data_IF_541771385923
#
_entry.id   IF_541771385923
#
_cell.length_a   1.000
_cell.length_b   1.000
_cell.length_c   1.000
_cell.angle_alpha   90.00
_cell.angle_beta   90.00
_cell.angle_gamma   90.00
#
_symmetry.space_group_name_H-M   'P 1'
#
loop_
_entity.id
_entity.type
_entity.pdbx_description
1 polymer ?
#
# COMPACT_ATOMS: atom_id res chain seq x y z
N UNK A 1 15.61 20.67 28.57
CA UNK A 1 16.88 20.72 29.01
C UNK A 1 17.21 22.17 29.04
N UNK A 2 17.09 23.34 27.72
CA UNK A 2 17.77 24.41 27.89
C UNK A 2 17.19 25.47 28.85
N UNK A 3 15.51 24.84 29.03
CA UNK A 3 14.43 25.68 30.45
C UNK A 3 15.59 25.49 31.53
N UNK A 4 15.71 24.70 31.57
CA UNK A 4 16.40 23.92 33.26
C UNK A 4 17.24 24.69 33.72
N UNK A 5 18.57 24.27 32.57
CA UNK A 5 19.85 24.78 32.76
C UNK A 5 19.48 26.42 32.57
N UNK A 6 18.80 27.12 32.44
CA UNK A 6 18.35 28.28 32.07
C UNK A 6 17.78 28.81 33.40
N UNK A 7 17.16 27.83 33.93
CA UNK A 7 16.57 28.49 35.55
C UNK A 7 18.06 27.88 36.95
N UNK A 8 18.94 27.49 36.53
CA UNK A 8 19.93 26.71 36.71
C UNK A 8 20.87 27.98 37.36
N UNK A 9 20.85 28.65 36.15
CA UNK A 9 21.89 29.74 36.09
C UNK A 9 21.37 30.77 36.46
N UNK A 10 20.05 31.28 36.07
CA UNK A 10 19.40 32.75 36.89
C UNK A 10 19.33 32.60 38.57
N UNK A 11 19.47 30.66 38.91
CA UNK A 11 19.61 30.55 40.15
C UNK A 11 21.35 30.76 40.64
N UNK A 12 21.76 30.39 40.23
CA UNK A 12 23.26 30.68 40.19
C UNK A 12 23.83 32.22 40.69
N UNK A 13 23.36 32.87 39.57
CA UNK A 13 23.27 34.57 39.43
C UNK A 13 22.86 35.21 40.71
N UNK A 14 21.30 35.03 41.03
CA UNK A 14 20.50 34.93 42.13
C UNK A 14 21.48 34.75 43.35
N UNK A 15 22.04 33.93 43.69
CA UNK A 15 22.90 33.08 45.21
C UNK A 15 24.15 34.17 44.86
N UNK A 16 24.74 34.29 44.00
CA UNK A 16 25.67 35.10 43.63
C UNK A 16 25.27 36.76 44.05
N UNK A 17 24.81 36.94 43.55
CA UNK A 17 24.55 38.29 44.06
C UNK A 17 23.26 38.72 45.20
N UNK A 18 23.08 37.86 46.19
CA UNK A 18 22.53 37.61 47.29
C UNK A 18 23.69 37.41 48.56
N UNK A 19 24.28 36.37 48.26
CA UNK A 19 25.09 36.16 49.33
C UNK A 19 26.34 36.36 48.76
N UNK A 20 26.95 36.45 47.54
CA UNK A 20 28.25 36.65 47.84
C UNK A 20 29.14 37.97 47.44
N UNK A 21 28.29 38.75 46.14
CA UNK A 21 28.32 40.36 46.15
C UNK A 21 27.96 41.14 47.04
N UNK A 22 27.36 40.98 48.14
CA UNK A 22 27.48 41.92 49.34
C UNK A 22 28.59 41.93 50.00
N UNK A 23 28.88 40.55 50.41
CA UNK A 23 30.34 40.14 51.26
C UNK A 23 31.76 40.63 50.65
N UNK A 24 31.62 40.90 49.01
CA UNK A 24 32.80 41.54 48.03
C UNK A 24 32.85 42.91 47.95
N UNK A 25 31.56 43.62 48.34
CA UNK A 25 31.73 44.95 47.60
C UNK A 25 31.79 45.61 49.19
N UNK A 26 31.44 45.43 50.43
CA UNK A 26 31.88 45.71 51.91
C UNK A 26 33.05 46.33 51.49
N UNK A 27 33.42 47.83 51.50
CA UNK A 27 34.20 48.57 51.68
C UNK A 27 34.22 48.97 52.36
N UNK A 28 34.40 48.29 54.25
CA UNK A 28 34.34 48.79 55.36
C UNK A 28 35.49 50.13 55.99
N UNK A 29 34.88 51.42 55.91
CA UNK A 29 35.70 52.79 56.25
C UNK A 29 36.58 52.27 57.72
N UNK A 30 37.87 52.95 57.33
CA UNK A 30 38.85 52.66 58.79
C UNK A 30 37.65 53.15 59.46
N UNK A 31 37.33 54.24 60.29
CA UNK A 31 36.20 54.84 60.86
C UNK A 31 35.47 53.59 61.38
N UNK A 32 34.78 52.68 60.16
CA UNK A 32 34.22 51.48 60.56
C UNK A 32 34.41 50.40 61.11
N UNK A 33 35.78 50.50 61.11
CA UNK A 33 36.12 49.16 61.35
C UNK A 33 36.79 49.48 62.92
N UNK A 34 37.64 50.88 63.08
CA UNK A 34 38.00 51.24 64.68
C UNK A 34 36.24 51.35 65.38
N UNK A 35 35.12 52.07 64.91
CA UNK A 35 34.31 51.87 65.97
C UNK A 35 33.45 50.52 65.82
N UNK A 36 33.84 49.07 65.38
CA UNK A 36 33.67 48.10 65.78
C UNK A 36 34.66 47.26 66.73
N UNK A 37 36.08 47.50 66.54
CA UNK A 37 37.34 47.35 67.91
C UNK A 37 36.48 47.86 69.35
N UNK A 38 36.03 49.66 69.01
CA UNK A 38 35.92 50.31 70.46
C UNK A 38 34.56 49.57 70.95
N UNK A 39 33.56 48.70 70.23
CA UNK A 39 32.56 48.93 70.89
C UNK A 39 32.74 46.97 71.30
N UNK A 40 33.89 46.15 71.09
CA UNK A 40 34.36 44.85 71.81
C UNK A 40 35.27 45.17 72.45
N UNK A 41 36.37 45.96 72.63
CA UNK A 41 37.51 45.80 73.72
C UNK A 41 37.28 47.14 74.50
N UNK A 42 36.21 47.59 74.58
CA UNK A 42 36.45 48.97 76.27
C UNK A 42 36.83 50.17 75.93
N UNK A 43 37.48 50.07 74.77
CA UNK A 43 38.51 51.35 74.42
C UNK A 43 37.67 52.47 74.47
N UNK A 44 37.84 53.75 75.29
CA UNK A 44 36.99 54.51 75.13
C UNK A 44 37.06 55.80 74.13
N UNK A 45 36.20 55.35 73.09
CA UNK A 45 36.21 55.93 71.63
C UNK A 45 37.08 57.31 71.21
N UNK A 46 37.84 56.86 71.64
CA UNK A 46 39.33 57.80 70.97
C UNK A 46 39.94 56.86 69.65
N UNK A 47 40.23 55.84 69.69
CA UNK A 47 40.50 55.22 68.07
C UNK A 47 39.37 55.69 67.00
N UNK A 48 38.40 55.91 66.98
CA UNK A 48 37.47 56.72 66.24
C UNK A 48 38.11 58.24 66.20
N UNK A 49 37.91 58.79 67.25
CA UNK A 49 38.48 60.02 67.37
C UNK A 49 39.91 60.36 66.56
N UNK A 50 40.23 59.57 66.84
CA UNK A 50 42.24 59.71 66.50
C UNK A 50 41.99 59.76 65.02
N UNK A 51 41.47 58.51 64.39
CA UNK A 51 41.71 58.57 63.42
C UNK A 51 40.52 59.83 62.82
N UNK A 52 39.59 60.39 63.10
CA UNK A 52 38.73 61.21 62.43
C UNK A 52 39.60 62.84 62.73
N UNK A 53 40.51 63.04 63.20
CA UNK A 53 41.17 64.15 63.62
C UNK A 53 42.51 63.90 62.68
N UNK A 54 43.01 62.49 62.42
CA UNK A 54 44.08 62.39 61.53
C UNK A 54 43.64 62.88 60.26
N UNK A 55 42.71 62.70 59.74
CA UNK A 55 41.81 62.09 58.09
C UNK A 55 41.72 64.23 57.64
N UNK A 56 42.12 64.94 58.55
CA UNK A 56 42.52 66.03 58.30
C UNK A 56 41.03 66.91 57.10
N UNK A 57 40.15 66.46 57.28
CA UNK A 57 38.85 66.93 56.66
C UNK A 57 37.58 67.54 57.47
N UNK A 58 38.07 67.63 58.71
CA UNK A 58 36.76 67.84 59.28
C UNK A 58 37.07 69.43 59.97
N UNK A 59 36.20 70.24 59.58
CA UNK A 59 36.34 72.02 59.95
C UNK A 59 36.50 71.89 61.28
N UNK A 60 37.59 72.57 61.72
CA UNK A 60 38.15 73.24 62.97
C UNK A 60 37.34 73.68 63.83
N UNK A 61 36.65 72.45 64.41
CA UNK A 61 36.97 72.34 66.19
C UNK A 61 37.23 72.77 66.88
N UNK A 62 38.05 72.79 68.37
CA UNK A 62 38.84 72.74 68.85
C UNK A 62 40.49 72.87 68.94
N UNK A 63 41.43 72.94 69.87
CA UNK A 63 42.39 73.44 69.83
C UNK A 63 43.83 72.19 69.43
N UNK A 64 44.77 72.69 68.89
CA UNK A 64 45.09 71.46 67.64
C UNK A 64 46.32 70.75 68.82
N UNK A 65 46.71 71.17 70.09
CA UNK A 65 47.21 70.62 71.05
C UNK A 65 46.45 69.91 71.87
N UNK A 66 45.01 69.59 71.51
CA UNK A 66 44.11 68.40 72.38
C UNK A 66 44.38 67.69 71.45
N UNK A 67 44.17 68.10 69.97
CA UNK A 67 43.66 67.03 68.76
C UNK A 67 45.23 65.83 68.35
N UNK A 68 46.24 66.63 68.65
CA UNK A 68 47.89 66.42 68.85
C UNK A 68 47.65 65.13 69.92
N UNK A 69 47.32 65.76 71.24
CA UNK A 69 47.61 65.00 72.26
C UNK A 69 46.39 63.77 72.07
N UNK A 70 45.07 63.86 71.89
CA UNK A 70 44.25 62.17 71.58
C UNK A 70 44.98 61.23 70.54
N UNK A 71 45.61 61.92 69.27
CA UNK A 71 46.50 61.11 68.73
C UNK A 71 47.41 60.40 69.20
N UNK A 72 48.45 60.88 69.80
CA UNK A 72 49.41 60.81 70.88
C UNK A 72 49.12 59.43 71.65
N UNK A 73 48.46 60.07 72.68
CA UNK A 73 47.57 58.98 73.54
C UNK A 73 47.16 57.34 73.14
N UNK A 74 46.58 57.83 71.73
CA UNK A 74 45.61 56.54 71.14
C UNK A 74 46.91 55.84 70.51
N UNK A 75 47.92 56.58 69.90
CA UNK A 75 49.27 55.70 69.42
C UNK A 75 49.84 55.03 70.61
N UNK A 76 49.58 55.73 71.99
CA UNK A 76 50.27 54.69 73.11
C UNK A 76 49.47 53.72 73.31
N UNK A 77 48.25 53.84 73.54
CA UNK A 77 47.05 52.24 73.55
C UNK A 77 47.32 51.40 72.26
N UNK A 78 47.30 52.17 71.01
CA UNK A 78 47.30 51.22 69.60
C UNK A 78 48.47 49.68 70.27
N UNK A 79 49.24 49.48 70.43
CA UNK A 79 49.93 48.45 70.88
C UNK A 79 49.57 47.12 71.79
N UNK A 80 48.10 47.54 72.62
CA UNK A 80 47.69 47.08 73.08
C UNK A 80 46.24 46.27 72.50
N UNK A 81 45.88 47.21 71.59
CA UNK A 81 44.68 46.98 70.37
C UNK A 81 44.72 45.62 69.76
N UNK A 82 43.74 44.56 70.16
CA UNK A 82 43.78 43.17 68.99
C UNK A 82 43.00 43.69 67.73
N UNK A 83 43.59 43.92 66.72
CA UNK A 83 43.21 44.64 65.33
C UNK A 83 41.97 43.43 64.85
N UNK A 84 42.17 42.12 65.42
CA UNK A 84 42.06 40.92 64.83
C UNK A 84 41.02 40.38 65.64
N UNK A 85 40.34 40.75 66.53
CA UNK A 85 39.24 40.63 67.25
C UNK A 85 38.00 39.98 66.08
N UNK A 86 37.26 39.23 66.37
CA UNK A 86 36.23 39.04 65.32
C UNK A 86 36.41 37.58 64.52
N UNK A 87 37.76 37.69 63.88
CA UNK A 87 38.75 36.69 62.66
C UNK A 87 39.14 35.43 63.99
N UNK A 88 37.94 34.49 64.04
CA UNK A 88 37.62 33.23 64.43
C UNK A 88 38.62 32.59 63.51
N UNK A 89 40.18 32.28 63.33
CA UNK A 89 41.36 31.47 62.38
C UNK A 89 40.94 30.14 62.77
N UNK A 90 40.22 29.72 63.63
CA UNK A 90 40.13 28.15 63.69
C UNK A 90 38.69 27.60 62.78
N UNK A 91 37.82 28.92 62.81
CA UNK A 91 36.43 28.63 61.60
C UNK A 91 37.13 29.11 60.24
N UNK A 92 37.60 29.73 59.93
CA UNK A 92 37.96 29.92 58.65
C UNK A 92 38.77 28.88 58.30
N UNK A 93 39.95 28.31 59.30
CA UNK A 93 40.36 26.91 58.60
C UNK A 93 39.51 25.90 58.57
N UNK A 94 38.59 25.83 59.42
CA UNK A 94 37.48 24.83 59.16
C UNK A 94 36.57 24.88 57.62
N UNK A 95 36.43 26.24 57.48
CA UNK A 95 35.46 26.95 56.12
C UNK A 95 36.49 26.46 55.10
N UNK A 96 37.93 26.23 54.99
CA UNK A 96 38.93 26.13 53.96
C UNK A 96 39.05 25.13 53.69
N UNK A 97 39.08 23.92 55.00
CA UNK A 97 39.10 22.73 54.64
C UNK A 97 38.21 21.78 54.10
N UNK A 98 36.86 22.42 54.44
CA UNK A 98 35.66 22.04 54.08
C UNK A 98 35.63 22.11 52.17
N UNK A 99 35.86 23.09 51.38
CA UNK A 99 36.49 24.49 50.60
C UNK A 99 37.28 23.32 49.32
N UNK A 100 38.26 23.11 50.30
CA UNK A 100 39.40 22.38 50.03
C UNK A 100 39.22 20.28 49.67
N UNK A 101 37.88 19.87 50.47
CA UNK A 101 38.14 19.15 50.89
C UNK A 101 36.82 18.48 49.33
N UNK A 102 35.84 19.39 49.56
CA UNK A 102 35.06 19.52 47.76
C UNK A 102 35.78 19.67 46.66
N UNK A 103 36.87 20.42 46.54
CA UNK A 103 37.81 20.78 45.04
C UNK A 103 38.19 19.28 45.18
N UNK A 104 38.61 18.90 46.29
CA UNK A 104 39.34 17.47 46.06
C UNK A 104 38.89 16.31 45.90
N UNK A 105 37.53 15.88 45.92
CA UNK A 105 36.46 14.98 45.74
C UNK A 105 36.45 15.02 44.05
N UNK A 106 35.90 16.35 44.18
CA UNK A 106 35.91 16.48 42.56
C UNK A 106 36.88 16.37 41.64
N UNK A 107 38.27 16.58 42.24
CA UNK A 107 39.38 16.38 41.13
C UNK A 107 39.67 14.71 41.50
N UNK A 108 39.19 14.18 42.34
CA UNK A 108 39.22 12.47 42.47
C UNK A 108 38.27 11.57 41.68
N UNK A 109 36.99 12.29 41.74
CA UNK A 109 36.24 11.88 40.87
C UNK A 109 36.11 11.93 39.05
N UNK A 110 37.40 12.98 38.72
CA UNK A 110 37.28 13.71 37.54
C UNK A 110 38.80 12.69 37.20
N UNK A 111 39.88 12.14 37.92
CA UNK A 111 40.67 11.39 37.75
C UNK A 111 40.51 9.94 37.74
N UNK A 112 39.57 9.99 38.39
CA UNK A 112 39.06 8.30 38.82
C UNK A 112 38.08 7.68 37.55
N UNK A 113 37.64 8.75 36.89
CA UNK A 113 36.58 7.91 35.74
C UNK A 113 36.63 9.18 34.61
N UNK A 114 37.44 9.57 34.17
CA UNK A 114 38.24 10.85 33.02
C UNK A 114 36.92 11.11 32.29
N UNK A 115 37.17 9.52 31.48
CA UNK A 115 35.57 9.89 29.84
C UNK A 115 34.43 10.03 30.60
N UNK A 116 34.08 9.66 31.71
CA UNK A 116 32.30 9.84 32.29
C UNK A 116 32.18 11.26 32.69
N UNK A 117 33.33 11.54 33.03
CA UNK A 117 33.20 13.24 33.77
C UNK A 117 33.26 13.95 33.02
N UNK A 118 34.70 13.58 31.82
CA UNK A 118 34.27 14.59 30.36
C UNK A 118 33.18 14.68 29.47
N UNK A 119 32.51 13.69 29.62
CA UNK A 119 31.01 13.57 28.90
C UNK A 119 30.19 14.10 29.75
N UNK A 120 29.85 14.17 31.26
CA UNK A 120 29.26 15.16 31.70
C UNK A 120 29.39 16.32 31.81
N UNK A 121 30.35 16.80 31.64
CA UNK A 121 31.03 18.02 31.51
C UNK A 121 29.76 18.74 29.95
N UNK A 122 30.21 17.81 29.06
CA UNK A 122 29.82 18.53 27.47
C UNK A 122 28.48 18.20 27.42
N UNK A 123 27.42 17.43 28.45
CA UNK A 123 26.06 17.17 28.53
C UNK A 123 25.84 18.28 29.18
N UNK A 124 26.40 18.45 30.38
CA UNK A 124 26.08 20.57 30.94
C UNK A 124 25.83 21.27 30.02
N UNK A 125 27.21 21.32 28.90
CA UNK A 125 27.25 22.11 28.12
C UNK A 125 26.25 22.42 26.91
N UNK A 126 25.17 21.39 27.15
CA UNK A 126 24.06 20.70 25.94
C UNK A 126 24.58 19.95 24.82
N UNK A 127 25.63 19.23 25.19
CA UNK A 127 26.34 18.22 24.16
C UNK A 127 25.47 16.66 24.29
N UNK A 128 25.17 16.40 23.22
CA UNK A 128 24.22 14.75 22.93
C UNK A 128 24.81 14.01 23.47
N UNK A 129 26.25 13.73 23.93
CA UNK A 129 27.05 12.52 23.71
C UNK A 129 26.63 11.79 24.84
N UNK A 130 26.59 10.60 24.11
CA UNK A 130 26.05 8.96 24.73
C UNK A 130 27.07 8.40 26.07
N UNK A 131 26.92 8.68 27.53
CA UNK A 131 27.97 7.93 27.95
C UNK A 131 28.39 5.84 27.68
N UNK A 132 29.53 5.97 27.60
CA UNK A 132 30.65 4.97 27.34
C UNK A 132 29.73 3.78 27.89
N UNK A 133 29.11 2.95 26.78
CA UNK A 133 28.17 1.84 27.34
C UNK A 133 29.50 0.38 27.47
N UNK A 134 28.93 -1.03 27.71
CA UNK A 134 29.84 -2.01 27.97
C UNK A 134 29.33 -2.74 27.08
N UNK A 135 28.07 -2.63 26.17
CA UNK A 135 27.89 -2.97 25.10
C UNK A 135 28.02 -1.96 23.85
N UNK A 136 28.05 -2.81 22.63
CA UNK A 136 27.95 -1.40 21.34
C UNK A 136 27.24 -1.85 20.20
N UNK A 137 26.45 -1.15 19.81
CA UNK A 137 25.28 -1.76 18.72
C UNK A 137 25.79 -1.26 17.55
N UNK A 138 26.39 -1.67 16.45
CA UNK A 138 27.25 -1.46 15.13
C UNK A 138 26.13 -1.09 14.42
N UNK A 139 25.42 -2.04 13.76
CA UNK A 139 24.07 -2.05 13.13
C UNK A 139 23.31 -1.92 13.21
N UNK A 140 22.14 -2.02 12.82
CA UNK A 140 20.73 -2.61 12.97
C UNK A 140 20.50 -2.52 10.79
N UNK A 141 19.56 -3.48 10.40
CA UNK A 141 19.65 -4.16 9.15
C UNK A 141 18.65 -4.95 9.25
N UNK A 142 18.11 -5.07 7.89
CA UNK A 142 16.94 -6.15 7.66
C UNK A 142 17.74 -7.02 6.26
N UNK A 143 17.19 -7.96 6.55
CA UNK A 143 17.23 -9.02 5.28
C UNK A 143 16.55 -8.62 4.25
N UNK A 144 15.30 -8.45 4.35
CA UNK A 144 14.59 -7.70 3.51
C UNK A 144 14.83 -6.61 2.95
N UNK A 145 14.57 -5.97 1.32
CA UNK A 145 15.28 -4.94 0.87
C UNK A 145 14.12 -3.93 1.32
N UNK A 146 13.06 -4.07 1.37
CA UNK A 146 12.07 -3.14 1.85
C UNK A 146 10.81 -4.01 2.71
N UNK A 147 10.84 -2.63 3.83
CA UNK A 147 9.30 -3.54 4.08
C UNK A 147 8.02 -3.03 3.22
N UNK A 148 7.38 -4.25 3.43
CA UNK A 148 6.33 -4.11 2.43
C UNK A 148 4.93 -4.55 3.57
N UNK A 149 3.38 -3.92 3.46
CA UNK A 149 2.50 -4.26 3.81
C UNK A 149 1.98 -5.96 3.79
N UNK A 150 1.90 -6.38 4.91
CA UNK A 150 1.39 -7.49 5.00
C UNK A 150 2.47 -9.07 5.61
N UNK A 151 3.50 -8.89 4.71
CA UNK A 151 4.49 -9.46 4.66
C UNK A 151 5.75 -9.39 6.38
N UNK A 152 6.02 -10.47 6.42
CA UNK A 152 7.25 -10.37 7.10
C UNK A 152 8.66 -9.77 6.90
N UNK A 153 9.17 -9.41 8.20
CA UNK A 153 10.82 -8.83 7.70
C UNK A 153 11.62 -9.05 9.20
N UNK A 154 12.40 -8.98 8.76
CA UNK A 154 13.54 -9.69 9.66
C UNK A 154 14.78 -8.45 9.92
N UNK A 155 15.29 -8.44 11.27
CA UNK A 155 15.43 -7.65 11.37
C UNK A 155 17.28 -8.19 11.89
N UNK A 156 18.77 -7.75 11.87
CA UNK A 156 19.58 -8.04 12.24
C UNK A 156 20.13 -6.76 12.84
N UNK A 157 21.11 -7.40 13.81
CA UNK A 157 21.52 -6.36 15.09
C UNK A 157 23.02 -6.84 15.16
N UNK A 158 23.72 -6.11 14.58
CA UNK A 158 25.50 -6.51 15.32
C UNK A 158 25.72 -5.70 16.09
N UNK A 159 26.63 -6.24 16.73
CA UNK A 159 27.28 -5.63 18.25
C UNK A 159 28.91 -5.86 18.23
N UNK A 160 29.30 -4.81 18.97
CA UNK A 160 30.87 -4.73 19.13
C UNK A 160 31.42 -6.24 19.49
N UNK A 161 31.97 -6.85 18.83
CA UNK A 161 32.78 -8.00 19.64
C UNK A 161 33.43 -7.66 20.57
N UNK A 162 34.29 -6.45 20.39
CA UNK A 162 35.30 -6.32 20.96
C UNK A 162 35.01 -5.92 22.74
N UNK A 163 33.98 -5.44 22.99
CA UNK A 163 32.71 -5.49 23.86
C UNK A 163 31.86 -6.29 24.53
N UNK A 164 31.05 -6.27 25.94
CA UNK A 164 30.62 -7.71 26.21
C UNK A 164 29.03 -7.63 24.96
N UNK A 165 29.18 -9.05 24.76
CA UNK A 165 27.95 -9.28 24.00
C UNK A 165 27.25 -10.05 24.75
N UNK A 166 25.87 -9.18 24.91
CA UNK A 166 25.04 -10.07 25.70
C UNK A 166 23.92 -11.08 25.28
N UNK A 167 23.39 -12.19 26.48
CA UNK A 167 22.91 -13.16 25.29
C UNK A 167 21.76 -13.09 24.43
N UNK A 168 20.93 -11.90 24.78
CA UNK A 168 19.76 -11.59 24.12
C UNK A 168 20.05 -10.02 24.32
N UNK A 169 18.23 -9.63 23.83
CA UNK A 169 18.24 -8.11 23.33
C UNK A 169 16.77 -7.56 23.27
N UNK A 170 16.76 -6.75 23.23
CA UNK A 170 15.17 -6.21 22.94
C UNK A 170 15.03 -5.37 22.05
N UNK A 171 14.31 -5.49 20.48
CA UNK A 171 13.58 -4.37 19.25
C UNK A 171 12.31 -3.64 20.01
N UNK A 172 12.97 -2.90 20.31
CA UNK A 172 11.45 -1.37 20.48
C UNK A 172 10.88 -1.20 19.09
N UNK A 173 9.69 -1.03 18.72
CA UNK A 173 8.83 -0.86 17.51
C UNK A 173 8.24 0.25 18.02
N UNK A 174 7.91 1.32 17.31
CA UNK A 174 7.28 2.53 17.58
C UNK A 174 6.72 2.77 16.28
N UNK A 175 4.96 2.59 16.11
CA UNK A 175 4.53 2.81 15.32
C UNK A 175 3.53 4.60 15.06
N UNK A 176 2.99 4.54 13.61
CA UNK A 176 2.45 6.01 13.69
C UNK A 176 1.34 6.70 14.95
N UNK A 177 0.84 5.80 15.68
CA UNK A 177 -0.28 6.25 16.74
C UNK A 177 0.52 5.62 18.25
N UNK A 178 2.14 6.06 18.61
CA UNK A 178 2.94 6.14 19.51
C UNK A 178 2.49 4.56 20.34
N UNK A 179 2.32 3.81 19.46
CA UNK A 179 2.31 1.89 20.03
C UNK A 179 3.32 1.53 19.99
N UNK A 180 3.73 1.38 20.79
CA UNK A 180 5.19 0.80 21.60
C UNK A 180 4.85 -1.04 21.80
N UNK A 181 5.80 -1.03 20.22
CA UNK A 181 6.04 -3.05 21.03
C UNK A 181 7.10 -3.82 21.02
N UNK A 182 7.87 -4.75 21.93
CA UNK A 182 9.25 -5.28 22.06
C UNK A 182 9.08 -6.63 21.35
N UNK A 183 10.03 -6.54 20.77
CA UNK A 183 10.33 -8.14 20.54
C UNK A 183 11.99 -8.57 20.63
N UNK A 184 11.61 -10.13 21.49
CA UNK A 184 12.91 -10.20 21.89
C UNK A 184 13.62 -10.77 20.74
N UNK A 185 15.35 -10.30 20.89
CA UNK A 185 16.34 -10.53 20.02
C UNK A 185 16.80 -11.64 20.44
N UNK A 186 17.09 -12.69 19.45
CA UNK A 186 17.99 -13.62 19.79
C UNK A 186 19.12 -13.90 19.13
N UNK A 187 19.96 -14.64 19.77
CA UNK A 187 21.62 -14.19 19.56
C UNK A 187 21.85 -15.41 18.32
N UNK A 188 21.98 -15.53 17.37
CA UNK A 188 22.39 -16.13 16.04
C UNK A 188 23.67 -17.16 16.63
N UNK A 189 23.70 -18.41 17.28
CA UNK A 189 24.66 -18.83 17.79
C UNK A 189 25.65 -18.43 18.64
N UNK A 190 26.42 -18.61 18.31
CA UNK A 190 28.03 -17.81 18.94
C UNK A 190 28.64 -16.56 18.53
N UNK A 191 27.32 -15.98 17.66
CA UNK A 191 28.17 -14.63 16.83
C UNK A 191 28.10 -13.46 17.45
N UNK A 192 27.91 -12.74 17.38
CA UNK A 192 27.56 -11.09 17.56
C UNK A 192 26.80 -10.45 16.81
N UNK A 193 26.15 -10.90 15.91
CA UNK A 193 24.57 -10.89 15.81
C UNK A 193 23.38 -11.81 16.67
N UNK A 194 22.16 -10.44 16.41
CA UNK A 194 21.15 -10.95 16.43
C UNK A 194 20.26 -10.83 15.80
N UNK A 195 18.75 -11.78 15.66
CA UNK A 195 17.80 -11.56 14.59
C UNK A 195 16.89 -11.66 15.44
N UNK A 196 15.52 -11.19 15.19
CA UNK A 196 14.27 -11.34 15.20
C UNK A 196 13.38 -10.55 13.77
N UNK A 197 12.50 -11.97 13.26
CA UNK A 197 11.16 -11.42 12.33
C UNK A 197 9.73 -10.76 12.88
N UNK A 198 9.65 -9.47 12.63
CA UNK A 198 8.38 -8.93 12.72
C UNK A 198 7.25 -9.70 11.77
N UNK A 199 6.52 -10.98 12.12
CA UNK A 199 5.61 -11.56 11.25
C UNK A 199 4.61 -10.75 10.45
N UNK A 200 4.30 -9.75 10.49
CA UNK A 200 3.57 -8.95 9.53
C UNK A 200 3.52 -7.40 9.90
N UNK A 201 3.90 -6.84 8.81
CA UNK A 201 4.14 -5.21 8.80
C UNK A 201 2.55 -4.49 8.52
N UNK A 202 2.31 -3.64 8.95
CA UNK A 202 1.09 -2.97 8.92
C UNK A 202 1.34 -1.44 8.36
N UNK A 203 2.18 -0.38 8.96
CA UNK A 203 1.89 0.58 8.43
C UNK A 203 3.50 1.13 9.07
N UNK A 204 3.93 2.42 8.42
CA UNK A 204 5.06 2.99 9.20
C UNK A 204 5.36 3.14 10.47
N UNK A 205 6.78 2.53 10.59
CA UNK A 205 7.00 2.29 11.69
C UNK A 205 8.83 2.83 11.97
N UNK A 206 9.00 2.82 13.56
CA UNK A 206 10.59 3.25 13.42
C UNK A 206 10.85 2.32 14.69
N UNK A 207 12.28 1.55 14.80
CA UNK A 207 12.55 0.51 15.45
C UNK A 207 14.20 0.86 16.10
N UNK A 208 14.55 0.46 17.21
CA UNK A 208 15.64 1.07 17.94
C UNK A 208 15.91 -0.34 18.59
N UNK A 209 16.94 -0.61 18.51
CA UNK A 209 17.68 -2.04 18.93
C UNK A 209 18.16 -1.31 19.97
N UNK A 210 17.68 -1.94 21.19
CA UNK A 210 18.73 -1.98 23.00
C UNK A 210 19.36 -3.78 22.88
N UNK A 211 20.91 -3.77 23.25
CA UNK A 211 21.30 -4.63 23.13
C UNK A 211 22.46 -4.44 24.67
N UNK A 212 21.90 -5.16 26.27
CA UNK A 212 23.09 -4.63 27.01
C UNK A 212 22.37 -3.44 27.81
N UNK A 213 23.33 -2.45 27.81
CA UNK A 213 23.08 -1.19 28.10
C UNK A 213 23.36 0.01 27.03
N UNK A 214 23.28 -0.30 25.80
CA UNK A 214 23.56 0.37 24.53
C UNK A 214 22.05 0.38 24.08
N UNK A 215 21.41 1.61 23.82
CA UNK A 215 20.20 1.88 23.04
C UNK A 215 20.47 2.33 21.87
N UNK A 216 21.19 1.55 20.95
CA UNK A 216 21.36 1.54 19.32
C UNK A 216 21.13 2.74 18.37
N UNK A 217 21.16 2.51 17.08
CA UNK A 217 20.27 3.56 16.43
C UNK A 217 18.73 3.44 16.32
N UNK A 218 18.08 4.15 15.90
CA UNK A 218 17.10 3.89 15.70
C UNK A 218 16.51 4.10 14.28
N UNK A 219 16.37 3.79 13.49
CA UNK A 219 16.15 3.18 11.94
C UNK A 219 14.70 3.55 11.81
N UNK A 220 13.80 4.64 10.93
CA UNK A 220 12.54 4.06 10.34
C UNK A 220 12.62 3.67 9.26
N UNK A 221 11.11 3.12 8.76
CA UNK A 221 10.93 2.03 7.48
C UNK A 221 9.76 2.63 6.90
N UNK A 222 9.51 3.31 6.07
CA UNK A 222 8.48 3.60 5.45
C UNK A 222 8.01 1.78 4.64
N UNK A 223 6.77 1.93 4.72
CA UNK A 223 5.86 0.79 4.36
C UNK A 223 5.17 0.65 3.12
N UNK A 224 6.01 0.09 2.03
CA UNK A 224 5.12 0.21 0.78
C UNK A 224 4.14 -1.10 0.66
N UNK A 225 3.18 -0.59 -0.32
CA UNK A 225 1.69 -0.87 -0.66
C UNK A 225 1.99 -1.89 -1.41
N UNK A 226 1.34 -3.32 -1.47
CA UNK A 226 1.39 -4.28 -2.86
C UNK A 226 0.79 -3.21 -4.22
N UNK A 227 1.03 -3.77 -4.82
CA UNK A 227 0.17 -3.04 -6.30
C UNK A 227 -0.64 -3.79 -6.50
N UNK A 228 -1.98 -3.21 -6.52
CA UNK A 228 -3.38 -3.21 -6.88
C UNK A 228 -3.71 -3.06 -8.46
N UNK A 229 -4.45 -3.52 -9.02
CA UNK A 229 -5.33 -3.31 -10.57
C UNK A 229 -6.10 -3.72 -10.14
N UNK A 230 -6.79 -2.90 -11.41
CA UNK A 230 -8.47 -3.35 -12.43
C UNK A 230 -8.07 -3.59 -13.58
N UNK A 231 -8.61 -4.77 -13.86
CA UNK A 231 -8.94 -5.47 -15.15
C UNK A 231 -9.80 -5.12 -15.71
N UNK A 232 -9.82 -4.82 -17.12
CA UNK A 232 -10.69 -4.50 -17.56
C UNK A 232 -10.50 -5.19 -19.43
N UNK A 233 -11.80 -6.21 -19.45
CA UNK A 233 -11.95 -7.44 -20.58
C UNK A 233 -12.62 -6.17 -21.54
N UNK A 234 -12.50 -5.47 -22.03
CA UNK A 234 -12.76 -4.56 -23.66
C UNK A 234 -12.92 -5.81 -24.98
N UNK A 235 -13.81 -6.09 -25.40
CA UNK A 235 -14.06 -7.18 -26.16
C UNK A 235 -15.26 -6.60 -27.13
N UNK A 236 -14.80 -6.86 -28.80
CA UNK A 236 -14.86 -5.90 -29.88
C UNK A 236 -15.62 -7.78 -30.68
N UNK A 237 -17.06 -7.47 -30.53
CA UNK A 237 -17.92 -8.82 -30.77
C UNK A 237 -18.37 -8.64 -32.05
N UNK A 238 -18.52 -9.67 -33.09
CA UNK A 238 -18.64 -9.78 -34.00
C UNK A 238 -20.22 -8.96 -34.62
N UNK A 239 -19.87 -8.35 -35.81
CA UNK A 239 -20.67 -7.14 -36.21
C UNK A 239 -21.87 -7.73 -36.02
N UNK A 240 -22.70 -8.68 -36.32
CA UNK A 240 -24.06 -9.31 -36.76
C UNK A 240 -24.32 -9.66 -35.34
N UNK A 241 -23.75 -9.62 -34.50
CA UNK A 241 -24.34 -9.82 -32.83
C UNK A 241 -24.26 -8.47 -32.03
N UNK A 242 -23.89 -7.58 -32.48
CA UNK A 242 -23.60 -6.30 -31.82
C UNK A 242 -25.00 -5.52 -30.38
N UNK A 243 -26.23 -5.78 -31.65
CA UNK A 243 -27.31 -5.56 -31.08
C UNK A 243 -28.02 -6.89 -30.29
N UNK A 244 -27.48 -8.00 -30.31
CA UNK A 244 -28.09 -9.24 -29.26
C UNK A 244 -27.21 -10.14 -28.38
N UNK A 245 -26.12 -9.11 -28.63
CA UNK A 245 -24.90 -10.05 -27.62
C UNK A 245 -24.81 -9.12 -26.35
N UNK A 246 -25.36 -9.18 -25.02
CA UNK A 246 -24.73 -8.34 -23.99
C UNK A 246 -23.65 -8.30 -23.37
N UNK A 247 -22.51 -8.18 -23.58
CA UNK A 247 -21.45 -8.54 -23.14
C UNK A 247 -21.16 -7.62 -21.54
N UNK A 248 -21.63 -8.67 -20.79
CA UNK A 248 -21.75 -8.35 -18.99
C UNK A 248 -20.16 -7.74 -19.08
N UNK A 249 -19.40 -6.83 -19.28
CA UNK A 249 -18.44 -6.31 -18.23
C UNK A 249 -18.98 -6.35 -16.49
N UNK A 250 -18.56 -7.97 -16.15
CA UNK A 250 -18.74 -7.67 -14.87
C UNK A 250 -17.44 -7.84 -14.15
N UNK A 251 -17.20 -7.09 -13.13
CA UNK A 251 -15.51 -6.51 -12.74
C UNK A 251 -14.99 -8.12 -12.09
N UNK A 252 -15.33 -8.91 -12.38
CA UNK A 252 -15.28 -10.40 -11.95
C UNK A 252 -14.02 -11.15 -13.13
N UNK A 253 -13.59 -11.89 -12.13
CA UNK A 253 -12.59 -13.36 -12.58
C UNK A 253 -12.96 -14.09 -13.71
N UNK A 254 -14.11 -13.84 -13.91
CA UNK A 254 -15.02 -14.74 -15.57
C UNK A 254 -15.24 -13.65 -16.31
N UNK A 255 -15.01 -13.73 -17.57
CA UNK A 255 -15.68 -12.87 -18.35
C UNK A 255 -16.42 -13.88 -19.61
N UNK A 256 -17.41 -13.35 -20.43
CA UNK A 256 -18.12 -14.91 -21.46
C UNK A 256 -18.10 -13.13 -22.50
N UNK A 257 -17.53 -13.96 -23.86
CA UNK A 257 -17.68 -13.32 -24.82
C UNK A 257 -17.96 -14.07 -26.28
N UNK A 258 -18.45 -13.75 -27.01
CA UNK A 258 -18.79 -14.58 -28.22
C UNK A 258 -17.59 -15.22 -28.95
N UNK A 259 -18.44 -15.99 -29.45
CA UNK A 259 -16.87 -16.58 -30.70
C UNK A 259 -16.72 -15.93 -31.54
N UNK A 260 -15.62 -15.73 -31.66
CA UNK A 260 -15.21 -15.13 -33.17
C UNK A 260 -14.91 -13.47 -32.61
N UNK A 261 -14.89 -12.89 -31.45
CA UNK A 261 -14.79 -11.68 -30.95
C UNK A 261 -12.77 -11.49 -30.39
N UNK A 262 -12.98 -10.58 -30.66
CA UNK A 262 -11.46 -9.56 -30.58
C UNK A 262 -11.42 -9.32 -28.70
N UNK A 263 -10.53 -9.67 -28.17
CA UNK A 263 -10.62 -9.17 -26.83
C UNK A 263 -9.46 -8.54 -26.21
N UNK A 264 -9.09 -7.59 -25.60
CA UNK A 264 -8.57 -6.69 -25.45
C UNK A 264 -8.63 -6.33 -23.69
N UNK A 265 -7.31 -7.07 -23.30
CA UNK A 265 -7.00 -6.88 -21.87
C UNK A 265 -6.95 -5.12 -20.90
N UNK A 266 -7.42 -4.80 -20.81
CA UNK A 266 -6.50 -3.45 -20.33
C UNK A 266 -6.66 -3.21 -18.88
N UNK A 267 -5.18 -3.28 -18.60
CA UNK A 267 -4.72 -3.07 -17.07
C UNK A 267 -4.51 -1.74 -16.44
N UNK A 268 -5.32 -1.39 -14.96
CA UNK A 268 -4.89 -0.08 -14.40
C UNK A 268 -4.55 -0.56 -12.86
N UNK A 269 -3.26 -0.15 -12.80
CA UNK A 269 -3.17 0.15 -11.33
C UNK A 269 -3.47 1.48 -10.54
N UNK A 270 -4.01 1.09 -9.32
CA UNK A 270 -4.50 1.91 -8.38
C UNK A 270 -4.10 2.54 -7.46
N UNK A 271 -3.24 2.22 -7.16
CA UNK A 271 -2.06 2.46 -6.17
C UNK A 271 -0.66 3.09 -6.39
N UNK A 272 0.34 1.80 -7.08
CA UNK A 272 1.60 1.87 -7.72
C UNK A 272 1.63 1.89 -8.77
N UNK A 273 2.64 2.84 -9.11
CA UNK A 273 3.40 2.65 -10.76
C UNK A 273 3.46 1.48 -10.99
N UNK A 274 3.31 0.56 -12.20
CA UNK A 274 4.01 -0.44 -12.62
C UNK A 274 5.55 -0.79 -13.21
N UNK A 275 6.03 -1.17 -13.18
CA UNK A 275 7.09 -1.61 -14.30
C UNK A 275 6.99 -2.35 -14.88
N UNK A 276 6.39 -3.52 -14.69
CA UNK A 276 6.12 -4.73 -15.88
C UNK A 276 5.11 -5.06 -15.73
N UNK A 277 4.18 -5.98 -16.28
CA UNK A 277 3.21 -6.44 -16.53
C UNK A 277 3.04 -7.46 -17.57
N UNK A 278 2.65 -8.96 -17.25
CA UNK A 278 2.51 -9.72 -17.71
C UNK A 278 1.20 -10.67 -18.06
N UNK A 279 0.63 -11.29 -18.98
CA UNK A 279 -0.66 -11.96 -18.81
C UNK A 279 -0.17 -13.33 -19.56
N UNK A 280 -0.53 -14.36 -18.72
CA UNK A 280 -0.29 -15.61 -19.41
C UNK A 280 -1.61 -16.09 -20.07
N UNK A 281 -1.95 -16.64 -21.29
CA UNK A 281 -2.68 -17.17 -21.86
C UNK A 281 -2.37 -19.06 -22.05
N UNK A 282 -2.82 -20.02 -21.59
CA UNK A 282 -2.51 -21.24 -21.45
C UNK A 282 -0.73 -21.39 -21.35
N UNK A 283 -0.11 -21.82 -22.26
CA UNK A 283 1.51 -21.89 -22.00
C UNK A 283 2.32 -20.71 -22.37
N UNK A 284 1.12 -19.53 -22.98
CA UNK A 284 1.90 -18.68 -23.61
C UNK A 284 2.28 -17.58 -22.75
N UNK A 285 3.20 -16.65 -22.66
CA UNK A 285 3.30 -15.28 -21.77
C UNK A 285 3.97 -14.27 -22.58
N UNK A 286 2.76 -12.89 -22.44
CA UNK A 286 2.75 -11.73 -23.53
C UNK A 286 3.15 -10.91 -22.37
N UNK A 287 4.06 -9.69 -23.14
CA UNK A 287 4.71 -8.68 -21.89
C UNK A 287 3.37 -7.61 -22.66
N UNK A 288 2.94 -7.01 -21.50
CA UNK A 288 1.56 -6.03 -21.97
C UNK A 288 2.44 -4.42 -21.67
N UNK A 289 1.95 -3.86 -22.60
CA UNK A 289 2.76 -2.63 -22.84
C UNK A 289 2.47 -1.02 -22.43
N UNK A 290 3.00 -0.03 -21.58
CA UNK A 290 2.37 0.85 -20.98
C UNK A 290 2.42 2.01 -22.08
N UNK A 291 0.66 2.52 -22.03
CA UNK A 291 0.19 3.45 -22.76
C UNK A 291 -0.33 4.65 -21.93
N UNK A 292 0.12 5.43 -21.48
CA UNK A 292 0.00 5.93 -20.30
C UNK A 292 -0.59 5.71 -18.70
N UNK A 293 -2.00 5.56 -18.92
CA UNK A 293 -2.57 5.33 -17.67
C UNK A 293 -2.79 3.65 -17.49
N UNK A 294 -2.56 3.33 -18.67
CA UNK A 294 -3.28 1.49 -18.53
C UNK A 294 -2.11 0.53 -19.32
N UNK A 295 -2.27 -0.29 -19.30
CA UNK A 295 -0.77 -1.72 -20.10
C UNK A 295 -1.91 -2.73 -20.35
N UNK A 296 -1.76 -2.49 -22.00
CA UNK A 296 -2.34 -3.06 -23.06
C UNK A 296 -1.59 -4.08 -23.75
N UNK A 297 -2.59 -4.81 -24.27
CA UNK A 297 -1.28 -5.93 -25.00
C UNK A 297 -1.36 -5.95 -26.66
N UNK A 298 -0.23 -5.57 -27.21
CA UNK A 298 -0.17 -5.28 -28.50
C UNK A 298 -1.31 -6.05 -29.13
N UNK A 299 -1.42 -5.02 -30.23
CA UNK A 299 -2.67 -5.04 -30.95
C UNK A 299 -2.51 -6.58 -31.57
N UNK A 300 -1.70 -6.59 -32.17
CA UNK A 300 -0.98 -7.95 -33.72
C UNK A 300 -0.42 -8.99 -32.69
N UNK A 301 -1.07 -10.06 -33.48
CA UNK A 301 -0.90 -11.24 -33.12
C UNK A 301 -0.48 -11.94 -31.75
N UNK A 302 -2.18 -11.93 -30.71
CA UNK A 302 -1.96 -12.45 -29.86
C UNK A 302 -3.25 -13.42 -29.63
N UNK A 303 -3.28 -14.46 -28.86
CA UNK A 303 -4.47 -15.57 -28.88
C UNK A 303 -5.69 -14.72 -28.80
N UNK A 304 -6.17 -13.90 -28.11
CA UNK A 304 -7.35 -13.18 -27.70
C UNK A 304 -7.71 -12.36 -29.05
N UNK A 305 -7.77 -12.42 -30.39
CA UNK A 305 -7.81 -12.05 -31.68
C UNK A 305 -8.46 -13.39 -32.28
N UNK A 306 -10.00 -13.02 -32.56
CA UNK A 306 -10.75 -14.61 -32.92
C UNK A 306 -10.66 -15.24 -32.13
N UNK A 307 -11.22 -14.93 -30.51
CA UNK A 307 -11.33 -16.11 -29.71
C UNK A 307 -12.49 -17.38 -29.83
N UNK A 308 -11.87 -18.59 -30.10
CA UNK A 308 -12.61 -19.82 -30.39
C UNK A 308 -13.11 -20.54 -29.46
N UNK A 309 -12.43 -21.07 -28.30
CA UNK A 309 -11.81 -21.70 -26.91
C UNK A 309 -11.81 -20.34 -25.57
N UNK A 310 -12.94 -21.03 -24.90
CA UNK A 310 -12.61 -21.02 -23.06
C UNK A 310 -11.05 -21.02 -22.97
N UNK A 311 -10.55 -19.57 -22.54
CA UNK A 311 -9.30 -19.91 -22.15
C UNK A 311 -8.81 -19.22 -20.39
N UNK A 312 -8.00 -20.19 -19.90
CA UNK A 312 -7.44 -19.29 -18.58
C UNK A 312 -6.30 -18.53 -18.83
N UNK A 313 -6.99 -17.30 -18.07
CA UNK A 313 -5.35 -16.42 -17.99
C UNK A 313 -4.70 -15.83 -16.41
N UNK A 314 -3.69 -15.93 -16.73
CA UNK A 314 -3.03 -15.37 -15.15
C UNK A 314 -1.89 -14.03 -15.41
N UNK A 315 -2.31 -13.47 -14.68
CA UNK A 315 -1.60 -11.76 -14.34
C UNK A 315 -0.91 -11.85 -13.66
N UNK A 316 0.61 -11.34 -13.75
CA UNK A 316 1.58 -11.14 -13.03
C UNK A 316 2.08 -9.52 -13.14
N UNK A 317 2.38 -9.19 -12.21
CA UNK A 317 3.13 -7.42 -12.17
C UNK A 317 4.03 -7.29 -11.16
N UNK A 318 4.65 -6.14 -11.33
CA UNK A 318 5.38 -5.32 -10.46
C UNK A 318 5.78 -4.34 -10.30
N UNK A 319 6.07 -3.83 -9.81
CA UNK A 319 5.76 -2.11 -9.29
C UNK A 319 7.48 -1.78 -9.41
N UNK A 320 7.24 -0.03 -9.59
CA UNK A 320 8.70 0.15 -9.45
C UNK A 320 9.82 -0.04 -8.38
N UNK A 321 9.16 -0.51 -7.52
CA UNK A 321 9.95 -0.85 -6.30
C UNK A 321 10.56 -2.21 -6.16
N UNK A 322 9.99 -2.88 -7.28
CA UNK A 322 10.17 -4.47 -7.41
C UNK A 322 9.08 -5.25 -6.93
N UNK A 323 8.23 -5.01 -6.62
CA UNK A 323 7.35 -5.79 -5.73
C UNK A 323 6.32 -6.08 -6.26
N UNK A 324 5.98 -7.31 -5.73
CA UNK A 324 4.84 -7.96 -6.69
C UNK A 324 3.78 -8.74 -5.47
N UNK A 325 2.62 -9.43 -6.26
CA UNK A 325 1.18 -10.29 -5.22
C UNK A 325 1.87 -10.96 -5.16
N UNK A 326 1.68 -11.90 -4.05
CA UNK A 326 1.89 -13.20 -3.49
C UNK A 326 1.55 -14.00 -4.57
N UNK A 327 0.37 -14.40 -4.93
CA UNK A 327 -0.07 -14.73 -5.47
C UNK A 327 -0.73 -14.09 -7.32
N UNK A 328 -0.38 -14.46 -8.54
CA UNK A 328 -0.77 -14.38 -9.74
C UNK A 328 -2.33 -13.79 -9.48
N UNK A 329 -3.14 -13.06 -10.81
CA UNK A 329 -4.01 -12.26 -10.42
C UNK A 329 -4.84 -13.60 -11.48
N UNK A 330 -5.45 -14.44 -11.15
CA UNK A 330 -5.84 -15.83 -12.33
C UNK A 330 -7.46 -15.34 -12.53
N UNK A 331 -7.78 -15.80 -13.91
CA UNK A 331 -9.31 -15.37 -14.74
C UNK A 331 -9.66 -16.41 -15.53
N UNK A 332 -10.95 -16.25 -16.04
CA UNK A 332 -10.82 -17.37 -17.27
C UNK A 332 -11.80 -16.36 -17.99
N UNK A 333 -11.56 -16.76 -19.38
CA UNK A 333 -12.73 -15.87 -20.33
C UNK A 333 -12.93 -17.21 -21.02
N UNK A 334 -14.76 -17.24 -20.88
CA UNK A 334 -15.19 -18.03 -21.34
C UNK A 334 -16.19 -17.53 -22.83
N UNK A 335 -15.58 -18.12 -23.67
CA UNK A 335 -15.74 -18.22 -24.90
C UNK A 335 -17.43 -18.55 -25.33
N UNK A 336 -18.44 -18.29 -25.67
CA UNK A 336 -19.79 -18.63 -25.87
C UNK A 336 -19.80 -19.05 -27.27
N UNK A 337 -19.89 -20.66 -27.95
CA UNK A 337 -20.53 -20.42 -29.66
C UNK A 337 -21.39 -19.72 -29.89
N UNK A 338 -21.34 -19.44 -31.25
CA UNK A 338 -22.89 -19.20 -31.61
C UNK A 338 -23.50 -20.16 -31.88
N UNK A 339 -24.90 -20.56 -31.57
CA UNK A 339 -25.69 -21.23 -31.40
C UNK A 339 -25.87 -21.97 -32.95
N UNK A 340 -26.03 -23.01 -33.41
CA UNK A 340 -26.76 -23.55 -34.93
C UNK A 340 -28.35 -23.33 -34.96
N UNK A 341 -29.01 -22.70 -36.29
CA UNK A 341 -30.41 -22.43 -35.63
C UNK A 341 -31.54 -23.46 -35.51
N UNK A 342 -32.49 -23.77 -35.39
CA UNK A 342 -33.27 -24.63 -35.49
C UNK A 342 -35.02 -24.57 -36.49
N UNK A 343 -35.38 -25.49 -36.88
CA UNK A 343 -36.12 -25.29 -38.03
C UNK A 343 -37.14 -26.64 -37.35
N UNK A 344 -38.63 -26.16 -37.64
CA UNK A 344 -39.66 -27.20 -37.04
C UNK A 344 -40.54 -27.11 -38.13
N UNK A 345 -41.08 -28.22 -39.05
CA UNK A 345 -41.76 -28.12 -40.45
C UNK A 345 -42.85 -28.95 -40.03
N UNK A 346 -44.25 -28.69 -40.75
CA UNK A 346 -45.57 -29.70 -40.26
C UNK A 346 -46.42 -29.61 -41.58
N UNK A 347 -47.12 -30.48 -41.99
CA UNK A 347 -48.39 -30.13 -42.69
C UNK A 347 -49.27 -30.85 -42.46
N UNK A 348 -50.88 -30.65 -42.76
CA UNK A 348 -52.07 -31.25 -42.26
C UNK A 348 -52.59 -32.16 -42.85
N UNK A 349 -51.83 -32.58 -44.13
CA UNK A 349 -52.34 -33.87 -45.09
C UNK A 349 -50.83 -34.07 -45.90
N UNK A 350 -50.38 -35.06 -45.73
CA UNK A 350 -49.48 -36.09 -46.71
C UNK A 350 -50.02 -36.24 -48.23
N UNK A 351 -51.30 -36.19 -48.64
CA UNK A 351 -51.61 -36.70 -49.91
C UNK A 351 -51.84 -35.40 -50.79
N UNK A 352 -51.71 -35.15 -52.07
CA UNK A 352 -51.02 -34.33 -52.77
C UNK A 352 -52.04 -34.85 -54.05
N UNK A 353 -52.76 -33.56 -55.24
CA UNK A 353 -52.64 -33.80 -56.47
C UNK A 353 -51.15 -33.50 -56.95
N UNK A 354 -50.93 -33.96 -58.78
CA UNK A 354 -50.08 -34.05 -59.01
C UNK A 354 -49.88 -32.50 -59.71
N UNK A 355 -50.43 -31.06 -59.71
CA UNK A 355 -50.89 -29.99 -59.77
C UNK A 355 -51.09 -29.02 -58.32
N UNK A 356 -51.22 -29.58 -57.65
CA UNK A 356 -51.48 -28.85 -56.19
C UNK A 356 -50.33 -28.27 -55.48
N UNK A 357 -50.70 -27.52 -54.71
CA UNK A 357 -49.39 -26.19 -54.15
C UNK A 357 -49.78 -26.62 -52.78
N UNK A 358 -49.36 -27.81 -51.77
CA UNK A 358 -49.43 -28.03 -50.33
C UNK A 358 -48.84 -26.78 -49.76
N UNK A 359 -49.11 -26.61 -48.62
CA UNK A 359 -48.86 -25.76 -47.45
C UNK A 359 -48.38 -26.23 -46.68
N UNK A 360 -46.82 -25.90 -46.25
CA UNK A 360 -46.33 -26.37 -44.95
C UNK A 360 -46.35 -25.05 -44.20
N UNK A 361 -46.46 -25.40 -42.78
CA UNK A 361 -45.87 -24.45 -41.61
C UNK A 361 -44.91 -24.74 -40.91
N UNK A 362 -44.45 -23.49 -41.08
CA UNK A 362 -42.90 -23.72 -40.39
C UNK A 362 -43.02 -22.80 -38.87
N UNK A 363 -41.80 -22.98 -38.12
CA UNK A 363 -40.72 -22.04 -37.61
C UNK A 363 -39.31 -22.47 -37.47
N UNK A 364 -38.76 -21.13 -37.70
CA UNK A 364 -37.19 -21.38 -37.28
C UNK A 364 -37.08 -20.48 -36.31
N UNK A 365 -36.26 -20.69 -35.56
CA UNK A 365 -35.44 -19.89 -34.44
C UNK A 365 -33.77 -19.93 -34.70
N UNK A 366 -33.22 -18.74 -34.44
CA UNK A 366 -32.12 -17.97 -34.04
C UNK A 366 -31.45 -17.41 -33.32
N UNK A 367 -30.61 -17.63 -32.34
CA UNK A 367 -30.38 -16.33 -31.36
C UNK A 367 -29.72 -15.03 -31.77
N UNK A 368 -28.96 -14.92 -32.98
CA UNK A 368 -28.49 -13.86 -33.67
C UNK A 368 -29.77 -13.59 -34.92
N UNK A 369 -30.15 -14.41 -35.78
CA UNK A 369 -31.13 -14.11 -36.48
C UNK A 369 -30.60 -15.67 -37.94
N UNK A 370 -31.94 -15.51 -38.91
CA UNK A 370 -32.16 -16.05 -39.99
C UNK A 370 -31.82 -15.10 -40.95
N UNK A 371 -31.04 -15.82 -41.84
CA UNK A 371 -30.41 -15.55 -43.07
C UNK A 371 -31.15 -15.92 -44.51
N UNK A 372 -31.60 -17.21 -44.26
CA UNK A 372 -32.49 -17.89 -45.22
C UNK A 372 -33.53 -18.82 -44.94
N UNK A 373 -34.30 -19.22 -45.55
CA UNK A 373 -34.95 -20.32 -45.50
C UNK A 373 -34.82 -20.98 -46.85
N UNK A 374 -34.53 -22.16 -46.88
CA UNK A 374 -34.69 -22.85 -48.41
C UNK A 374 -35.52 -24.33 -48.45
N UNK A 375 -35.70 -24.67 -49.67
CA UNK A 375 -37.25 -25.94 -49.44
C UNK A 375 -36.17 -26.72 -50.46
N UNK A 376 -35.52 -27.87 -49.79
CA UNK A 376 -35.05 -28.66 -51.10
C UNK A 376 -36.14 -30.13 -51.24
N UNK A 377 -36.92 -30.34 -52.66
CA UNK A 377 -37.54 -31.03 -52.97
C UNK A 377 -37.43 -32.06 -53.63
N UNK A 378 -37.08 -33.60 -53.22
CA UNK A 378 -36.69 -34.45 -53.63
C UNK A 378 -37.89 -35.45 -54.09
N UNK A 379 -37.67 -35.72 -55.46
CA UNK A 379 -38.88 -36.14 -56.13
C UNK A 379 -38.23 -37.81 -56.72
N UNK A 380 -39.16 -38.41 -55.86
CA UNK A 380 -39.53 -40.45 -55.99
C UNK A 380 -39.90 -40.62 -57.51
N UNK A 381 -39.53 -41.43 -58.40
CA UNK A 381 -40.82 -41.40 -59.15
C UNK A 381 -40.98 -43.28 -59.11
N UNK A 382 -42.47 -43.67 -59.18
CA UNK A 382 -42.65 -45.14 -59.47
C UNK A 382 -42.81 -45.70 -60.83
N UNK A 383 -41.60 -46.88 -60.85
CA UNK A 383 -41.25 -47.45 -61.88
C UNK A 383 -40.02 -47.20 -63.03
N UNK A 384 -39.39 -46.09 -62.54
CA UNK A 384 -37.82 -45.80 -62.93
C UNK A 384 -37.31 -46.40 -61.58
N UNK A 385 -35.76 -46.30 -62.16
CA UNK A 385 -34.75 -46.82 -61.33
C UNK A 385 -34.71 -44.93 -60.86
N UNK A 386 -34.53 -45.27 -59.19
CA UNK A 386 -34.64 -43.82 -58.69
C UNK A 386 -33.68 -43.12 -59.11
N UNK A 387 -33.70 -41.76 -59.89
CA UNK A 387 -33.14 -40.61 -60.41
C UNK A 387 -33.79 -40.03 -58.99
N UNK A 388 -33.36 -39.68 -57.70
CA UNK A 388 -33.89 -38.60 -57.17
C UNK A 388 -33.34 -37.04 -57.54
N UNK A 389 -34.42 -36.97 -58.37
CA UNK A 389 -34.36 -34.59 -58.97
C UNK A 389 -34.23 -34.28 -57.41
N UNK A 390 -33.31 -33.43 -57.05
CA UNK A 390 -33.24 -33.14 -55.93
C UNK A 390 -33.60 -31.32 -56.18
N UNK A 391 -34.25 -30.32 -55.94
CA UNK A 391 -34.23 -28.96 -56.28
C UNK A 391 -34.44 -28.02 -55.09
N UNK A 392 -33.28 -27.38 -55.08
CA UNK A 392 -32.88 -26.25 -54.10
C UNK A 392 -34.24 -25.27 -54.26
N UNK A 393 -35.11 -24.45 -53.41
CA UNK A 393 -35.19 -23.41 -53.99
C UNK A 393 -35.65 -22.04 -52.63
N UNK A 394 -35.00 -21.02 -52.43
CA UNK A 394 -35.12 -20.26 -51.53
C UNK A 394 -36.52 -20.01 -51.57
N UNK A 395 -37.09 -19.95 -50.36
CA UNK A 395 -38.67 -19.47 -50.01
C UNK A 395 -38.62 -18.23 -49.24
N UNK A 396 -37.58 -17.91 -48.24
CA UNK A 396 -37.85 -16.51 -47.28
C UNK A 396 -36.14 -16.24 -48.04
N UNK A 397 -36.08 -14.82 -47.85
CA UNK A 397 -34.61 -14.04 -47.73
C UNK A 397 -34.74 -13.20 -46.62
N UNK A 398 -34.75 -13.51 -45.21
CA UNK A 398 -35.00 -12.78 -44.09
C UNK A 398 -34.34 -11.15 -44.45
N UNK A 399 -34.21 -10.07 -44.78
CA UNK A 399 -33.71 -9.03 -45.46
C UNK A 399 -33.79 -8.38 -43.71
N UNK A 400 -34.27 -8.86 -42.50
CA UNK A 400 -33.77 -8.54 -41.05
C UNK A 400 -33.38 -8.96 -40.41
N UNK A 401 -33.30 -10.40 -41.01
CA UNK A 401 -32.58 -10.84 -40.33
C UNK A 401 -33.18 -11.51 -38.69
N UNK A 402 -34.40 -11.36 -38.68
CA UNK A 402 -35.38 -11.94 -37.91
C UNK A 402 -34.76 -13.06 -37.24
N UNK A 403 -34.97 -13.20 -35.71
CA UNK A 403 -34.66 -14.15 -34.85
C UNK A 403 -35.48 -15.28 -34.58
N UNK A 404 -36.83 -15.36 -35.17
CA UNK A 404 -37.69 -15.73 -35.22
C UNK A 404 -38.67 -15.97 -35.88
N UNK A 405 -38.59 -16.66 -37.53
CA UNK A 405 -39.56 -16.70 -38.29
C UNK A 405 -40.70 -17.46 -38.29
N UNK A 406 -42.43 -17.45 -38.07
CA UNK A 406 -43.31 -18.68 -38.08
C UNK A 406 -43.82 -18.03 -39.76
N UNK A 407 -43.98 -19.21 -40.31
CA UNK A 407 -44.72 -18.81 -41.85
C UNK A 407 -45.06 -19.91 -41.90
N UNK A 408 -46.00 -19.75 -42.93
CA UNK A 408 -46.38 -20.70 -44.10
C UNK A 408 -46.36 -21.15 -45.24
N UNK A 409 -45.35 -21.41 -46.28
CA UNK A 409 -45.40 -21.20 -47.33
C UNK A 409 -46.02 -22.67 -48.40
N UNK A 410 -46.78 -22.05 -49.58
CA UNK A 410 -47.23 -22.83 -50.66
C UNK A 410 -45.58 -23.69 -51.45
N UNK A 411 -45.67 -24.89 -51.95
CA UNK A 411 -44.96 -25.48 -52.33
C UNK A 411 -45.38 -25.94 -53.52
N UNK A 412 -44.95 -25.31 -55.09
CA UNK A 412 -45.66 -25.22 -56.08
C UNK A 412 -45.14 -26.44 -56.57
N UNK A 413 -46.01 -27.35 -56.60
CA UNK A 413 -45.62 -29.05 -57.66
C UNK A 413 -46.47 -28.89 -58.94
N UNK A 414 -47.22 -27.89 -59.46
CA UNK A 414 -47.39 -27.98 -60.73
C UNK A 414 -46.21 -28.17 -61.81
N UNK A 415 -44.78 -27.80 -61.65
CA UNK A 415 -44.09 -27.51 -62.60
C UNK A 415 -43.47 -28.91 -62.78
N UNK A 416 -43.51 -29.83 -62.03
CA UNK A 416 -42.59 -31.83 -61.85
C UNK A 416 -43.31 -32.56 -62.66
N UNK A 417 -44.29 -32.60 -63.35
CA UNK A 417 -44.79 -33.31 -64.20
C UNK A 417 -45.35 -34.45 -63.33
N UNK A 418 -45.87 -35.09 -62.23
CA UNK A 418 -45.96 -35.36 -61.26
C UNK A 418 -47.26 -36.59 -61.54
N UNK A 419 -46.78 -38.26 -61.25
CA UNK A 419 -48.10 -39.19 -61.19
C UNK A 419 -48.43 -39.45 -60.27
N UNK A 420 -50.02 -40.47 -60.54
CA UNK A 420 -49.80 -40.97 -59.37
C UNK A 420 -49.38 -41.85 -58.53
N UNK A 421 -48.63 -41.91 -57.77
CA UNK A 421 -47.70 -43.15 -56.80
C UNK A 421 -46.63 -42.07 -56.73
N UNK A 422 -46.19 -41.03 -57.17
CA UNK A 422 -45.12 -40.68 -57.11
C UNK A 422 -44.73 -39.86 -55.24
N UNK A 423 -43.89 -40.11 -54.90
CA UNK A 423 -43.24 -39.54 -53.83
C UNK A 423 -42.64 -38.34 -53.75
N UNK A 424 -43.26 -36.99 -53.07
CA UNK A 424 -41.86 -35.99 -52.98
C UNK A 424 -42.42 -35.55 -51.77
N UNK A 425 -40.63 -35.89 -51.58
CA UNK A 425 -40.14 -35.61 -50.10
C UNK A 425 -39.75 -33.89 -49.77
N UNK A 426 -39.93 -33.18 -49.28
CA UNK A 426 -39.70 -31.78 -48.54
C UNK A 426 -38.96 -31.77 -47.24
N UNK A 427 -37.72 -30.62 -47.80
CA UNK A 427 -37.02 -30.72 -45.98
C UNK A 427 -36.76 -29.32 -46.38
N UNK A 428 -37.13 -28.45 -45.58
CA UNK A 428 -36.83 -27.21 -45.07
C UNK A 428 -35.77 -27.18 -44.75
N UNK A 429 -34.91 -26.14 -44.55
CA UNK A 429 -33.22 -25.81 -44.82
C UNK A 429 -33.52 -24.34 -43.98
N UNK A 430 -32.75 -24.47 -42.83
CA UNK A 430 -32.78 -22.91 -42.62
C UNK A 430 -31.38 -22.38 -42.60
N UNK A 431 -30.94 -21.37 -42.52
CA UNK A 431 -29.15 -20.93 -42.53
C UNK A 431 -29.54 -19.60 -41.60
N UNK A 432 -28.25 -19.76 -40.87
CA UNK A 432 -28.01 -18.32 -39.69
C UNK A 432 -27.87 -17.19 -40.50
N UNK A 433 -27.74 -16.18 -39.77
CA UNK A 433 -27.02 -15.03 -40.05
C UNK A 433 -25.62 -14.61 -39.70
N UNK A 434 -24.45 -14.72 -40.04
CA UNK A 434 -23.27 -14.53 -39.44
C UNK A 434 -22.60 -13.48 -39.95
N UNK A 435 -23.16 -12.58 -40.53
CA UNK A 435 -22.56 -11.31 -41.38
C UNK A 435 -22.23 -11.28 -42.77
N UNK A 436 -20.28 -11.34 -42.75
CA UNK A 436 -19.17 -11.93 -43.67
C UNK A 436 -19.34 -13.11 -43.77
N UNK A 437 -19.41 -13.95 -42.40
CA UNK A 437 -18.94 -15.28 -42.44
C UNK A 437 -20.22 -16.12 -43.08
N UNK A 438 -19.94 -17.23 -44.15
CA UNK A 438 -20.78 -18.45 -44.13
C UNK A 438 -21.76 -18.82 -43.04
N UNK A 439 -22.85 -18.54 -43.09
CA UNK A 439 -24.19 -19.95 -42.20
C UNK A 439 -24.21 -20.95 -42.10
N UNK A 440 -24.43 -21.23 -41.05
CA UNK A 440 -24.69 -22.61 -40.77
C UNK A 440 -26.06 -22.91 -40.84
N UNK A 441 -26.30 -23.92 -42.14
CA UNK A 441 -27.72 -24.67 -42.58
C UNK A 441 -27.93 -25.65 -41.65
N UNK A 442 -28.77 -25.75 -41.67
CA UNK A 442 -29.22 -27.20 -40.80
C UNK A 442 -31.01 -27.32 -41.25
N UNK A 443 -31.21 -28.58 -41.72
CA UNK A 443 -32.64 -29.03 -42.07
C UNK A 443 -33.44 -29.20 -41.42
N UNK A 444 -34.80 -29.22 -41.23
CA UNK A 444 -35.88 -29.81 -40.55
C UNK A 444 -36.14 -31.61 -41.07
N UNK A 445 -37.28 -31.89 -40.11
CA UNK A 445 -37.52 -33.16 -40.67
C UNK A 445 -38.07 -33.31 -41.92
N UNK A 446 -37.80 -34.47 -42.64
CA UNK A 446 -38.31 -34.41 -44.08
C UNK A 446 -39.92 -34.94 -43.86
N UNK A 447 -40.94 -33.96 -44.63
CA UNK A 447 -42.17 -34.03 -45.20
C UNK A 447 -42.17 -35.08 -46.47
N UNK A 448 -43.07 -36.22 -45.98
CA UNK A 448 -43.37 -36.82 -47.17
C UNK A 448 -44.94 -36.53 -47.79
N UNK A 449 -45.06 -36.45 -49.17
CA UNK A 449 -46.03 -35.98 -49.70
C UNK A 449 -46.09 -37.12 -51.20
N UNK A 450 -47.24 -37.88 -51.12
CA UNK A 450 -47.71 -38.99 -51.82
C UNK A 450 -48.74 -38.59 -52.67
N UNK A 451 -48.72 -38.71 -54.02
CA UNK A 451 -48.98 -37.94 -55.09
C UNK A 451 -50.11 -39.30 -55.15
N UNK A 452 -51.88 -38.51 -55.46
CA UNK A 452 -52.84 -39.52 -55.38
C UNK A 452 -53.90 -39.08 -56.07
N UNK A 453 -55.03 -39.93 -56.45
CA UNK A 453 -56.23 -39.37 -57.43
C UNK A 453 -57.35 -38.45 -56.31
N UNK A 454 -57.67 -37.57 -57.07
CA UNK A 454 -58.96 -36.99 -56.53
C UNK A 454 -59.94 -37.98 -55.43
N UNK A 455 -59.87 -38.82 -56.00
CA UNK A 455 -61.45 -39.54 -55.48
C UNK A 455 -60.45 -40.00 -54.18
N UNK A 456 -59.69 -40.28 -53.79
CA UNK A 456 -58.38 -40.73 -52.70
C UNK A 456 -58.45 -39.70 -52.11
N UNK A 457 -57.85 -38.02 -52.45
CA UNK A 457 -57.86 -36.78 -52.19
C UNK A 457 -59.00 -36.65 -50.91
N UNK A 458 -60.12 -36.46 -51.84
CA UNK A 458 -61.47 -36.42 -50.96
C UNK A 458 -61.65 -37.40 -49.85
N UNK A 459 -61.89 -38.42 -50.28
CA UNK A 459 -61.77 -39.31 -48.99
C UNK A 459 -60.89 -39.17 -47.57
N UNK A 460 -59.81 -38.80 -48.19
CA UNK A 460 -58.90 -38.72 -46.62
C UNK A 460 -59.43 -37.07 -46.08
N UNK A 461 -59.60 -36.36 -46.74
CA UNK A 461 -60.30 -34.81 -46.77
C UNK A 461 -61.81 -35.30 -45.41
N UNK A 462 -62.08 -35.83 -45.73
CA UNK A 462 -63.19 -35.92 -45.11
C UNK A 462 -63.12 -37.00 -43.37
N UNK A 463 -62.45 -37.64 -43.52
CA UNK A 463 -62.01 -38.32 -42.67
C UNK A 463 -61.14 -37.55 -41.30
N UNK A 464 -60.46 -36.22 -41.96
CA UNK A 464 -59.97 -35.27 -41.30
C UNK A 464 -60.86 -34.36 -40.77
N UNK A 465 -62.12 -33.96 -41.17
CA UNK A 465 -62.78 -33.05 -40.65
C UNK A 465 -63.99 -33.50 -40.03
N UNK A 466 -63.72 -34.87 -39.54
CA UNK A 466 -64.58 -35.57 -39.24
C UNK A 466 -64.10 -35.84 -37.41
N UNK A 467 -62.89 -35.84 -37.45
CA UNK A 467 -62.11 -36.13 -36.20
C UNK A 467 -62.06 -34.40 -35.44
#
# INVERSE_FOLDING_TARGET
RAVLLGVEAIALVWLFKKYLLPVLAVRESLIGIAAKIEAHQDVQSDLVAALQFNDGNIDQFGSDQLRSRVVDDTAEISPGIDYLFGFSRPELWKSLAKSIGTVAIIIAVAVSVPDYFNIFLRRIALGEESYPTKTVVLSLETVEANAVVGRPITFVVRVDETKIVPDGGILMLSGKNDTESELSLERIGNTNEYSVTLPRVIDDFSVTAIVGDDMGVTKKYDVLQIPRIELEMKADIPAYAVESFNVKSAGGRIQSVLAGSNVHPILRSTNNKLKAATIQLGDETFELKNEGDAWMMPIENHPLIGVESTTKYQISITDTNGISPDRPITGILQVRPDQNPRIAAATVINLVLSGAAPRIKFRAIDDFGIDTVAADITITRVGMDASDDTISKIIDESKSHAKQIDSTVPIELADYDLKIGDTVLVTLQVTDYRGQQEGVTVPSDPIEFTVTSRANFLAAMRDIDSE
#
